data_IF_142902860369
#
_entry.id   IF_142902860369
#
_cell.length_a   1.000
_cell.length_b   1.000
_cell.length_c   1.000
_cell.angle_alpha   90.00
_cell.angle_beta   90.00
_cell.angle_gamma   90.00
#
_symmetry.space_group_name_H-M   'P 1'
#
loop_
_entity.id
_entity.type
_entity.pdbx_description
1 polymer ?
#
# COMPACT_ATOMS: atom_id res chain seq x y z
N UNK A 1 10.94 4.46 -37.48
CA UNK A 1 12.09 3.96 -38.86
C UNK A 1 12.30 2.60 -38.95
N UNK A 2 12.82 1.88 -38.03
CA UNK A 2 13.22 0.58 -37.91
C UNK A 2 14.68 0.63 -38.08
N UNK A 3 15.58 2.24 -37.91
CA UNK A 3 16.68 2.16 -38.14
C UNK A 3 17.08 2.10 -36.30
N UNK A 4 18.26 1.33 -36.19
CA UNK A 4 18.78 1.11 -35.26
C UNK A 4 20.04 2.21 -35.14
N UNK A 5 19.99 2.74 -33.85
CA UNK A 5 21.21 3.92 -33.59
C UNK A 5 21.94 3.23 -32.22
N UNK A 6 23.29 3.93 -32.65
CA UNK A 6 24.02 3.12 -31.18
C UNK A 6 24.70 4.87 -30.66
N UNK A 7 24.05 4.98 -29.47
CA UNK A 7 24.94 6.05 -28.43
C UNK A 7 25.27 6.09 -27.63
N UNK A 8 26.36 6.45 -27.81
CA UNK A 8 27.63 6.64 -26.52
C UNK A 8 27.26 7.89 -25.97
N UNK A 9 26.79 7.37 -24.44
CA UNK A 9 27.36 8.42 -23.39
C UNK A 9 28.08 7.84 -22.43
N UNK A 10 28.10 9.23 -21.77
CA UNK A 10 29.39 8.80 -20.13
C UNK A 10 28.33 8.62 -19.18
N UNK A 11 26.90 9.03 -19.12
CA UNK A 11 26.07 8.90 -18.06
C UNK A 11 24.90 8.64 -18.74
N UNK A 12 23.68 7.52 -18.44
CA UNK A 12 22.60 7.85 -18.72
C UNK A 12 21.73 8.06 -17.49
N UNK A 13 20.55 8.65 -17.65
CA UNK A 13 19.34 8.60 -17.14
C UNK A 13 18.00 7.54 -17.37
N UNK A 14 17.64 6.47 -16.69
CA UNK A 14 16.67 5.97 -16.84
C UNK A 14 15.10 6.41 -16.13
N UNK A 15 14.58 7.19 -17.27
CA UNK A 15 13.51 8.23 -17.08
C UNK A 15 12.30 7.35 -17.94
N UNK A 16 12.43 6.02 -18.27
CA UNK A 16 11.05 5.58 -19.23
C UNK A 16 9.83 5.33 -18.59
N UNK A 17 10.02 5.74 -16.74
CA UNK A 17 8.87 5.32 -16.31
C UNK A 17 8.42 3.87 -15.72
N UNK A 18 8.82 2.66 -16.71
CA UNK A 18 9.53 1.43 -16.38
C UNK A 18 10.74 0.52 -16.57
N UNK A 19 12.04 1.91 -16.32
CA UNK A 19 13.06 1.16 -15.81
C UNK A 19 13.38 0.56 -16.82
N UNK A 20 13.20 0.28 -18.06
CA UNK A 20 13.40 -0.30 -19.43
C UNK A 20 14.75 -0.30 -19.64
N UNK A 21 15.52 0.68 -19.43
CA UNK A 21 16.97 1.09 -20.01
C UNK A 21 18.09 0.03 -18.69
N UNK A 22 17.77 0.23 -17.44
CA UNK A 22 18.17 -0.39 -16.16
C UNK A 22 17.61 -2.14 -16.43
N UNK A 23 16.71 -2.43 -16.79
CA UNK A 23 16.46 -4.03 -17.35
C UNK A 23 16.74 -4.66 -18.46
N UNK A 24 17.29 -3.77 -19.55
CA UNK A 24 18.13 -4.12 -20.38
C UNK A 24 19.51 -4.40 -20.62
N UNK A 25 20.00 -3.42 -19.62
CA UNK A 25 21.42 -3.72 -19.12
C UNK A 25 21.67 -4.59 -18.14
N UNK A 26 20.94 -5.50 -17.43
CA UNK A 26 20.36 -6.28 -16.71
C UNK A 26 20.83 -6.52 -15.32
N UNK A 27 20.07 -5.11 -14.66
CA UNK A 27 19.79 -4.90 -13.43
C UNK A 27 18.51 -5.90 -12.91
N UNK A 28 18.50 -6.32 -11.57
CA UNK A 28 17.58 -7.11 -11.09
C UNK A 28 16.26 -6.00 -11.03
N UNK A 29 15.38 -6.70 -10.64
CA UNK A 29 13.96 -5.40 -10.37
C UNK A 29 12.99 -6.12 -9.67
N UNK A 30 11.51 -5.85 -9.24
CA UNK A 30 10.80 -6.41 -8.59
C UNK A 30 9.41 -5.79 -9.35
N UNK A 31 8.13 -6.79 -9.44
CA UNK A 31 7.04 -5.98 -9.88
C UNK A 31 6.05 -6.68 -9.28
N UNK A 32 5.06 -6.17 -8.96
CA UNK A 32 4.02 -6.38 -8.20
C UNK A 32 4.52 -6.64 -6.76
N UNK A 33 3.32 -7.12 -5.93
CA UNK A 33 3.18 -7.55 -4.16
C UNK A 33 4.17 -8.55 -4.10
N UNK A 34 4.68 -8.48 -3.08
CA UNK A 34 5.99 -9.89 -2.80
C UNK A 34 4.94 -11.04 -2.87
N UNK A 35 3.69 -11.42 -2.29
CA UNK A 35 2.89 -12.02 -1.81
C UNK A 35 2.37 -13.37 -3.44
N UNK A 36 1.70 -12.29 -4.39
CA UNK A 36 0.90 -13.16 -5.32
C UNK A 36 1.71 -12.60 -6.59
N UNK A 37 2.62 -11.42 -6.74
CA UNK A 37 3.05 -10.26 -7.94
C UNK A 37 2.02 -10.06 -8.31
N UNK A 38 1.04 -9.19 -7.83
CA UNK A 38 -0.18 -8.40 -8.09
C UNK A 38 0.37 -7.35 -8.49
N UNK A 39 -0.06 -6.66 -9.36
CA UNK A 39 0.45 -5.42 -9.74
C UNK A 39 -0.73 -4.11 -8.94
N UNK A 40 -0.74 -2.99 -9.43
CA UNK A 40 -1.80 -2.08 -9.09
C UNK A 40 -2.62 -1.97 -10.26
N UNK A 41 -3.85 -1.77 -10.24
CA UNK A 41 -4.70 -1.78 -11.25
C UNK A 41 -4.51 -0.03 -11.93
N UNK A 42 -4.72 -0.56 -12.99
CA UNK A 42 -4.36 0.61 -14.28
C UNK A 42 -5.58 1.17 -14.46
N UNK A 43 -5.20 2.48 -14.45
CA UNK A 43 -6.81 3.68 -14.78
C UNK A 43 -6.77 3.93 -16.24
N UNK A 44 -8.16 4.00 -16.64
CA UNK A 44 -8.54 4.75 -18.00
C UNK A 44 -9.04 6.23 -17.74
N UNK A 45 -8.39 7.10 -18.44
CA UNK A 45 -9.07 8.45 -18.55
C UNK A 45 -10.79 8.32 -19.41
N UNK A 46 -11.21 8.64 -18.75
CA UNK A 46 -12.83 9.07 -19.70
C UNK A 46 -12.73 10.65 -19.66
N UNK A 47 -13.49 11.03 -21.21
CA UNK A 47 -13.25 11.98 -21.59
C UNK A 47 -14.64 12.40 -22.14
N UNK A 48 -15.41 12.49 -21.52
CA UNK A 48 -16.81 12.94 -22.04
C UNK A 48 -16.66 13.89 -22.89
N UNK A 49 -17.78 13.99 -24.30
CA UNK A 49 -18.15 14.73 -24.87
C UNK A 49 -19.25 15.15 -24.65
N UNK A 50 -19.07 16.04 -23.66
CA UNK A 50 -20.74 17.10 -22.81
C UNK A 50 -19.53 18.52 -22.81
N UNK A 51 -20.37 19.68 -22.49
CA UNK A 51 -20.11 21.11 -22.88
C UNK A 51 -19.21 21.58 -21.23
N UNK A 52 -19.13 20.17 -20.10
CA UNK A 52 -17.99 20.54 -19.31
C UNK A 52 -17.40 18.93 -19.27
N UNK A 53 -15.91 19.62 -20.15
CA UNK A 53 -15.15 18.19 -20.03
C UNK A 53 -14.76 18.22 -18.37
N UNK A 54 -15.06 17.10 -17.78
CA UNK A 54 -14.67 16.66 -16.59
C UNK A 54 -13.92 15.30 -16.98
N UNK A 55 -12.79 15.63 -16.52
CA UNK A 55 -11.71 14.24 -16.89
C UNK A 55 -12.33 13.20 -15.57
N UNK A 56 -12.81 11.92 -15.57
CA UNK A 56 -12.73 10.73 -15.05
C UNK A 56 -11.52 9.78 -15.21
N UNK A 57 -10.88 9.43 -14.33
CA UNK A 57 -9.77 8.30 -13.83
C UNK A 57 -10.54 7.13 -12.90
N UNK A 58 -10.70 6.29 -14.29
CA UNK A 58 -11.05 5.14 -13.37
C UNK A 58 -10.33 3.86 -13.53
N UNK A 59 -10.43 3.09 -12.04
CA UNK A 59 -9.71 1.95 -12.64
C UNK A 59 -10.15 0.89 -12.83
N UNK A 60 -9.48 0.05 -13.35
CA UNK A 60 -10.02 -0.65 -14.70
C UNK A 60 -9.82 -2.28 -14.05
N UNK A 61 -8.51 -2.76 -14.47
CA UNK A 61 -8.12 -3.56 -14.02
C UNK A 61 -6.85 -3.36 -13.33
N UNK A 62 -5.90 -4.85 -13.61
CA UNK A 62 -4.55 -5.21 -13.33
C UNK A 62 -4.13 -5.84 -14.91
N UNK A 63 -3.05 -4.73 -15.15
CA UNK A 63 -2.23 -5.52 -16.41
C UNK A 63 -0.52 -5.67 -15.67
N UNK A 64 0.35 -6.01 -16.08
CA UNK A 64 1.37 -6.34 -16.50
C UNK A 64 2.12 -5.44 -17.31
N UNK A 65 2.47 -4.28 -17.50
CA UNK A 65 2.52 -3.22 -18.14
C UNK A 65 3.88 -3.90 -18.93
N UNK A 66 4.53 -4.81 -18.72
CA UNK A 66 6.27 -5.37 -18.87
C UNK A 66 5.37 -6.29 -20.27
N UNK A 67 4.48 -6.91 -20.41
CA UNK A 67 3.87 -8.17 -20.74
C UNK A 67 3.24 -7.30 -22.42
N UNK A 68 3.50 -7.27 -23.66
CA UNK A 68 2.89 -6.51 -24.68
C UNK A 68 1.21 -7.23 -24.84
N UNK A 69 0.87 -8.78 -24.35
CA UNK A 69 0.13 -9.38 -24.41
C UNK A 69 -1.01 -8.57 -23.33
N UNK A 70 -0.89 -8.37 -22.14
CA UNK A 70 -1.37 -8.04 -21.33
C UNK A 70 -1.91 -6.46 -21.33
N UNK A 71 -1.13 -5.43 -22.02
CA UNK A 71 -1.05 -4.29 -22.83
C UNK A 71 -2.34 -4.12 -23.59
N UNK A 72 -2.28 -4.98 -24.58
CA UNK A 72 -3.49 -5.44 -25.46
C UNK A 72 -4.67 -5.72 -24.73
N UNK A 73 -4.61 -6.78 -23.66
CA UNK A 73 -5.77 -7.30 -23.35
C UNK A 73 -6.38 -6.10 -22.82
N UNK A 74 -5.90 -5.21 -21.73
CA UNK A 74 -5.78 -3.57 -21.05
C UNK A 74 -6.68 -3.27 -21.78
N UNK A 75 -6.29 -2.30 -23.48
CA UNK A 75 -6.58 -1.91 -24.06
C UNK A 75 -7.95 -2.48 -24.75
N UNK A 76 -8.17 -3.77 -25.00
CA UNK A 76 -9.40 -4.25 -25.79
C UNK A 76 -10.52 -4.26 -24.86
N UNK A 77 -10.19 -4.52 -23.57
CA UNK A 77 -10.92 -4.18 -22.56
C UNK A 77 -11.99 -3.18 -21.94
N UNK A 78 -10.62 -1.86 -21.83
CA UNK A 78 -11.30 -0.74 -21.77
C UNK A 78 -12.17 -0.32 -23.04
N UNK A 79 -11.62 -0.43 -24.52
CA UNK A 79 -12.62 -0.47 -25.61
C UNK A 79 -14.12 -0.97 -25.78
N UNK A 80 -13.77 -2.61 -25.66
CA UNK A 80 -14.64 -3.30 -26.20
C UNK A 80 -15.79 -3.70 -24.84
N UNK A 81 -15.05 -4.08 -23.47
CA UNK A 81 -16.26 -4.91 -22.96
C UNK A 81 -16.67 -3.84 -22.29
N UNK A 82 -16.63 -2.21 -21.91
CA UNK A 82 -16.72 -1.23 -21.29
C UNK A 82 -18.59 -0.70 -22.02
N UNK A 83 -19.19 -0.23 -21.17
CA UNK A 83 -20.13 0.73 -22.33
C UNK A 83 -19.50 2.05 -22.43
N UNK A 84 -18.34 2.23 -22.59
CA UNK A 84 -17.77 3.58 -23.06
C UNK A 84 -16.93 2.92 -23.80
N UNK A 85 -16.96 3.84 -25.38
CA UNK A 85 -16.32 3.44 -26.45
C UNK A 85 -15.85 4.41 -26.48
N UNK A 86 -15.82 5.63 -26.12
CA UNK A 86 -15.06 6.74 -26.34
C UNK A 86 -13.64 7.37 -25.20
N UNK A 87 -13.42 6.25 -24.81
CA UNK A 87 -12.50 6.29 -23.60
C UNK A 87 -10.61 6.62 -24.72
N UNK A 88 -10.08 7.69 -24.24
CA UNK A 88 -8.71 8.11 -24.04
C UNK A 88 -8.34 6.91 -24.34
N UNK A 89 -7.25 6.62 -25.63
CA UNK A 89 -6.35 5.46 -25.82
C UNK A 89 -5.16 5.05 -24.79
N UNK A 90 -5.06 6.03 -23.66
CA UNK A 90 -3.54 5.90 -23.09
C UNK A 90 -4.34 5.24 -21.70
N UNK A 91 -3.49 4.15 -21.48
CA UNK A 91 -3.34 3.53 -19.98
C UNK A 91 -2.81 4.74 -18.92
N UNK A 92 -3.28 5.03 -17.97
CA UNK A 92 -2.64 5.29 -16.79
C UNK A 92 -1.87 3.94 -16.24
N UNK A 93 -0.64 3.98 -15.91
CA UNK A 93 -0.36 2.47 -15.45
C UNK A 93 0.53 3.23 -14.54
N UNK A 94 0.04 2.75 -13.10
CA UNK A 94 0.82 3.29 -11.69
C UNK A 94 2.05 2.62 -11.48
N UNK A 95 1.92 1.11 -11.82
CA UNK A 95 3.38 0.46 -11.51
C UNK A 95 4.09 -0.04 -12.48
N UNK A 96 5.03 -0.58 -12.66
CA UNK A 96 6.18 -0.55 -13.67
C UNK A 96 6.90 -1.71 -12.55
N UNK A 97 7.96 -2.10 -13.31
CA UNK A 97 9.03 -2.92 -12.67
C UNK A 97 9.96 -1.56 -11.40
N UNK A 98 10.16 -1.76 -10.53
CA UNK A 98 10.89 -1.59 -9.49
C UNK A 98 12.07 -1.74 -9.41
N UNK A 99 13.63 -0.83 -9.53
CA UNK A 99 14.82 -1.38 -10.05
C UNK A 99 15.67 -1.85 -8.79
N UNK A 100 16.17 -2.68 -8.60
CA UNK A 100 16.87 -2.76 -7.12
C UNK A 100 17.98 -1.82 -7.31
N UNK A 101 18.02 -0.84 -6.03
CA UNK A 101 19.20 0.27 -6.01
C UNK A 101 19.60 0.06 -5.23
N UNK A 102 20.71 0.76 -4.76
CA UNK A 102 21.87 0.43 -3.64
C UNK A 102 21.00 0.41 -2.40
N UNK A 103 19.73 1.24 -2.46
CA UNK A 103 18.71 1.27 -1.10
C UNK A 103 17.55 1.32 -2.10
N UNK A 104 16.59 0.43 -1.17
CA UNK A 104 15.39 0.31 -2.06
C UNK A 104 14.68 1.03 -0.44
N UNK A 105 13.88 2.42 -0.59
CA UNK A 105 12.63 2.48 0.42
C UNK A 105 11.27 1.38 0.60
N UNK A 106 11.61 1.56 1.88
CA UNK A 106 10.95 0.80 2.73
C UNK A 106 9.30 1.52 3.15
N UNK A 107 8.16 0.83 3.27
CA UNK A 107 7.37 1.28 4.32
C UNK A 107 7.60 1.90 5.83
N UNK A 108 8.52 0.78 6.26
CA UNK A 108 8.80 1.30 7.66
C UNK A 108 9.99 2.54 7.58
N UNK A 109 10.38 3.09 6.46
CA UNK A 109 11.15 4.39 6.22
C UNK A 109 10.04 5.83 6.03
N UNK A 110 8.86 5.19 5.57
CA UNK A 110 7.96 6.32 5.62
C UNK A 110 7.32 6.81 6.79
N UNK A 111 7.08 5.39 7.36
CA UNK A 111 5.95 5.31 8.24
C UNK A 111 6.65 6.03 9.63
N UNK A 112 8.28 5.68 10.00
CA UNK A 112 9.31 6.25 10.95
C UNK A 112 10.15 7.60 10.49
N UNK A 113 9.15 8.18 9.34
CA UNK A 113 10.06 9.23 9.36
C UNK A 113 11.36 9.51 8.53
N UNK A 114 11.77 8.55 8.56
CA UNK A 114 13.08 8.28 8.23
C UNK A 114 14.00 9.36 7.71
N UNK A 115 14.52 10.37 8.18
CA UNK A 115 15.86 11.16 6.77
C UNK A 115 17.39 10.39 7.01
N UNK A 116 17.62 10.72 5.81
CA UNK A 116 18.98 10.39 5.57
C UNK A 116 20.12 11.79 5.34
N UNK A 117 21.14 11.55 5.91
CA UNK A 117 22.18 12.49 4.92
C UNK A 117 22.75 12.70 3.51
N UNK A 118 21.84 11.58 2.84
CA UNK A 118 22.14 11.95 1.15
C UNK A 118 20.69 11.48 0.84
N UNK A 119 19.72 12.25 1.72
CA UNK A 119 18.66 13.31 1.00
C UNK A 119 18.13 14.15 -0.18
N UNK A 120 18.43 13.44 -1.45
CA UNK A 120 18.04 14.45 -2.01
C UNK A 120 16.67 14.88 -2.86
N UNK A 121 15.42 14.44 -2.58
CA UNK A 121 14.02 15.38 -2.74
C UNK A 121 13.41 14.80 -1.56
N UNK A 122 12.08 15.38 -1.50
CA UNK A 122 11.03 14.50 -0.95
C UNK A 122 9.47 14.66 -1.69
N UNK A 123 9.14 13.55 -1.72
CA UNK A 123 7.58 13.00 -1.67
C UNK A 123 6.61 13.41 -0.86
N UNK A 124 5.70 13.89 -1.46
CA UNK A 124 4.67 14.54 -0.32
C UNK A 124 3.36 14.04 -0.54
N UNK A 125 2.70 12.59 -0.61
CA UNK A 125 1.32 12.29 -1.00
C UNK A 125 0.72 10.96 0.40
N UNK A 126 -0.52 11.33 0.27
CA UNK A 126 -1.17 10.24 0.81
C UNK A 126 -0.66 9.00 0.40
N UNK A 127 -1.20 7.65 0.94
CA UNK A 127 -1.24 6.55 0.94
C UNK A 127 -2.52 6.42 -0.37
N UNK A 128 -2.50 6.08 -1.73
CA UNK A 128 -3.07 6.06 -2.88
C UNK A 128 -3.20 4.78 -3.32
N UNK A 129 -3.50 3.70 -2.42
CA UNK A 129 -3.28 2.42 -3.04
C UNK A 129 -4.88 1.74 -4.14
N UNK A 130 -4.21 1.36 -5.75
CA UNK A 130 -4.80 0.90 -5.91
C UNK A 130 -4.79 -0.47 -7.04
N UNK A 131 -4.86 -1.31 -5.44
CA UNK A 131 -4.86 -2.88 -5.40
C UNK A 131 -5.70 -3.65 -4.90
N UNK A 132 -5.85 -4.78 -4.96
CA UNK A 132 -6.70 -5.66 -4.45
C UNK A 132 -6.48 -5.81 -3.02
N UNK A 133 -7.35 -6.42 -2.54
CA UNK A 133 -7.51 -6.14 -0.99
C UNK A 133 -6.79 -7.56 -0.95
N UNK A 134 -5.89 -7.98 0.28
CA UNK A 134 -4.91 -9.03 0.36
C UNK A 134 -4.60 -8.70 1.47
N UNK A 135 -4.35 -10.06 2.56
CA UNK A 135 -3.70 -10.10 3.52
C UNK A 135 -2.56 -9.18 4.06
N UNK A 136 -2.00 -8.75 2.89
CA UNK A 136 -1.08 -8.12 2.87
C UNK A 136 -1.21 -6.90 2.83
N UNK A 137 -2.32 -6.16 2.47
CA UNK A 137 -3.08 -4.95 2.22
C UNK A 137 -3.47 -5.19 3.65
N UNK A 138 -4.59 -5.59 4.03
CA UNK A 138 -4.98 -5.53 5.85
C UNK A 138 -4.13 -5.41 6.63
N UNK A 139 -2.89 -6.12 6.55
CA UNK A 139 -1.78 -5.76 7.50
C UNK A 139 -1.25 -4.18 7.16
N UNK A 140 -0.95 -3.81 6.23
CA UNK A 140 -0.78 -2.30 5.88
C UNK A 140 -1.50 -1.48 5.99
N UNK A 141 -2.57 -1.80 5.97
CA UNK A 141 -3.80 -1.15 6.03
C UNK A 141 -4.17 -0.41 7.45
N UNK A 142 -3.97 -1.44 8.40
CA UNK A 142 -3.55 -0.89 9.47
C UNK A 142 -2.59 0.26 10.20
N UNK A 143 -1.42 0.36 10.15
CA UNK A 143 -0.26 1.03 9.90
C UNK A 143 -0.32 2.06 8.94
N UNK A 144 -0.29 2.45 7.89
CA UNK A 144 -0.16 3.46 6.70
C UNK A 144 -1.30 4.64 7.32
N UNK A 145 -1.27 5.60 6.98
CA UNK A 145 -1.83 6.85 7.69
C UNK A 145 -3.23 7.11 6.65
N UNK A 146 -4.27 7.48 6.79
CA UNK A 146 -5.76 7.89 6.30
C UNK A 146 -4.96 8.85 4.97
N UNK A 147 -6.15 8.83 4.10
CA UNK A 147 -5.99 9.51 3.13
C UNK A 147 -5.44 11.19 3.39
N UNK A 148 -6.05 11.98 4.95
CA UNK A 148 -6.10 12.64 5.10
C UNK A 148 -4.61 13.15 5.97
N UNK A 149 -3.95 12.10 5.87
CA UNK A 149 -2.48 12.53 6.74
C UNK A 149 -1.48 12.31 5.55
N UNK A 150 -1.23 13.34 4.93
CA UNK A 150 0.17 13.67 4.11
C UNK A 150 1.23 13.05 4.81
N UNK A 151 1.98 12.28 4.16
CA UNK A 151 3.34 11.46 4.56
C UNK A 151 4.71 12.51 4.20
N UNK A 152 5.61 12.72 4.64
CA UNK A 152 6.74 13.11 4.08
C UNK A 152 7.80 11.84 3.98
N UNK A 153 8.11 11.65 2.61
CA UNK A 153 8.69 10.97 2.00
C UNK A 153 10.33 11.22 1.66
N UNK A 154 11.44 11.26 2.43
CA UNK A 154 12.56 11.31 1.96
C UNK A 154 13.15 10.71 1.30
N UNK A 155 13.66 10.77 0.30
CA UNK A 155 14.43 9.95 -1.15
C UNK A 155 16.13 10.04 -1.18
N UNK A 156 16.40 8.95 -0.72
CA UNK A 156 18.22 9.14 -0.26
C UNK A 156 19.25 8.93 -1.93
N UNK A 157 19.39 9.60 -2.27
CA UNK A 157 20.78 8.93 -3.33
C UNK A 157 20.56 7.66 -4.16
N UNK A 158 20.71 6.92 -2.95
CA UNK A 158 20.97 5.66 -3.11
C UNK A 158 19.99 5.10 -3.90
N UNK A 159 19.02 5.47 -3.69
CA UNK A 159 17.35 4.56 -4.37
C UNK A 159 17.42 4.65 -5.48
N UNK A 160 18.62 6.11 -6.14
CA UNK A 160 18.37 6.47 -7.55
C UNK A 160 19.43 5.40 -8.43
N UNK A 161 20.59 4.86 -7.74
CA UNK A 161 21.55 4.37 -7.95
C UNK A 161 21.60 2.85 -8.57
N UNK A 162 21.38 2.52 -9.42
CA UNK A 162 21.46 0.93 -9.49
C UNK A 162 22.43 -0.02 -8.62
N UNK A 163 22.01 -1.21 -8.37
CA UNK A 163 23.04 -2.04 -6.95
C UNK A 163 23.93 -2.56 -8.24
N UNK A 164 24.18 -2.83 -9.78
CA UNK A 164 24.56 -3.73 -10.20
C UNK A 164 25.67 -2.67 -11.30
N UNK A 165 24.66 -1.80 -11.86
CA UNK A 165 24.87 -1.12 -13.04
C UNK A 165 26.15 0.08 -12.90
N UNK A 166 26.88 0.32 -13.19
CA UNK A 166 27.64 1.67 -13.50
C UNK A 166 27.10 2.70 -14.62
N UNK A 167 27.48 4.10 -14.24
CA UNK A 167 27.25 5.00 -15.46
C UNK A 167 25.50 4.75 -15.78
N UNK A 168 24.67 4.58 -14.76
CA UNK A 168 23.38 4.85 -15.14
C UNK A 168 22.66 5.54 -13.72
N UNK A 169 21.65 6.23 -13.58
CA UNK A 169 20.89 6.83 -12.65
C UNK A 169 19.97 6.21 -13.23
N UNK A 170 18.20 6.22 -12.00
CA UNK A 170 17.15 6.19 -12.17
C UNK A 170 16.24 7.34 -11.42
N UNK A 171 14.96 7.15 -12.28
CA UNK A 171 13.89 8.65 -12.31
C UNK A 171 13.04 7.63 -12.46
N UNK A 172 11.76 8.69 -12.02
CA UNK A 172 10.36 8.66 -12.05
C UNK A 172 9.90 7.65 -11.17
N UNK A 173 9.11 6.82 -11.47
CA UNK A 173 8.00 5.36 -10.62
C UNK A 173 9.33 4.18 -10.19
N UNK A 174 10.11 4.08 -11.11
CA UNK A 174 11.17 3.05 -11.75
C UNK A 174 12.34 3.04 -10.01
N UNK A 175 12.15 4.16 -9.29
CA UNK A 175 13.79 4.00 -8.33
C UNK A 175 13.66 2.77 -7.46
N UNK A 176 14.55 2.37 -7.01
CA UNK A 176 14.73 1.56 -5.76
C UNK A 176 13.48 1.72 -4.89
N UNK A 177 12.01 0.92 -4.79
CA UNK A 177 11.27 0.78 -3.66
C UNK A 177 10.84 -0.04 -3.18
N UNK A 178 10.15 -0.43 -2.21
CA UNK A 178 9.26 -1.20 -2.00
C UNK A 178 7.69 -0.93 -2.74
N UNK A 179 6.90 -2.10 -3.27
CA UNK A 179 5.58 -2.28 -3.54
C UNK A 179 4.80 -1.17 -2.89
N UNK A 180 4.69 -1.13 -1.67
CA UNK A 180 4.06 0.22 -0.70
C UNK A 180 4.11 1.11 -0.92
N UNK A 181 5.83 1.41 -0.74
CA UNK A 181 6.89 2.81 -0.66
C UNK A 181 6.40 3.41 -2.27
N UNK A 182 5.98 2.83 -2.93
CA UNK A 182 5.90 3.50 -4.70
C UNK A 182 4.57 4.02 -4.20
N UNK A 183 3.33 3.53 -3.44
CA UNK A 183 2.08 4.15 -3.12
C UNK A 183 2.29 5.85 -2.62
N UNK A 184 3.45 6.53 -2.44
CA UNK A 184 3.84 7.48 -2.03
C UNK A 184 4.82 8.30 -2.79
N UNK A 185 5.33 7.81 -3.58
CA UNK A 185 6.35 8.26 -4.44
C UNK A 185 5.92 8.73 -5.82
N UNK A 186 4.92 8.19 -6.20
CA UNK A 186 5.09 8.11 -7.88
C UNK A 186 3.91 9.16 -8.33
N UNK A 187 3.63 9.74 -7.49
CA UNK A 187 2.61 11.24 -8.38
C UNK A 187 3.34 12.34 -8.51
N UNK A 188 2.79 12.76 -10.26
CA UNK A 188 3.72 13.49 -11.35
C UNK A 188 4.26 14.67 -10.46
N UNK A 189 4.20 15.76 -9.58
CA UNK A 189 4.32 16.48 -9.05
C UNK A 189 5.73 16.40 -8.53
N UNK A 190 5.92 14.99 -7.76
CA UNK A 190 7.18 14.22 -6.80
C UNK A 190 8.48 14.17 -7.98
N UNK A 191 8.02 13.28 -8.83
CA UNK A 191 8.71 12.48 -9.67
C UNK A 191 9.03 13.87 -10.74
N UNK A 192 8.61 14.87 -10.68
CA UNK A 192 9.14 15.75 -11.82
C UNK A 192 10.12 16.27 -11.28
N UNK A 193 9.89 16.69 -9.82
CA UNK A 193 11.18 17.42 -9.07
C UNK A 193 12.49 16.10 -9.24
N UNK A 194 11.60 14.97 -9.26
CA UNK A 194 12.96 14.03 -8.47
C UNK A 194 13.80 13.95 -10.14
N UNK A 195 13.06 13.96 -11.09
CA UNK A 195 13.62 14.17 -12.18
C UNK A 195 14.80 15.36 -12.75
N UNK A 196 14.44 16.41 -12.21
CA UNK A 196 15.04 17.60 -11.78
C UNK A 196 16.42 17.72 -11.40
N UNK A 197 16.10 17.09 -9.77
CA UNK A 197 17.46 16.34 -9.14
C UNK A 197 18.54 15.42 -9.66
N UNK A 198 17.68 14.53 -10.35
CA UNK A 198 18.58 13.69 -10.68
C UNK A 198 19.62 14.35 -12.02
N UNK A 199 18.69 15.24 -12.76
CA UNK A 199 19.60 15.98 -13.88
C UNK A 199 20.82 16.38 -13.56
N UNK A 200 20.43 17.51 -12.28
CA UNK A 200 21.46 18.22 -11.45
C UNK A 200 22.85 17.28 -10.88
N UNK A 201 22.20 16.00 -10.57
CA UNK A 201 23.13 14.93 -9.88
C UNK A 201 23.98 13.93 -11.25
N UNK A 202 23.68 14.07 -12.07
CA UNK A 202 24.23 13.65 -13.44
C UNK A 202 24.92 14.56 -13.89
N UNK A 203 24.83 15.94 -13.84
CA UNK A 203 25.76 16.93 -14.16
C UNK A 203 26.82 16.87 -13.66
N UNK A 204 26.57 16.82 -11.99
CA UNK A 204 27.95 16.72 -11.00
C UNK A 204 28.79 15.56 -11.43
N UNK A 205 28.47 14.63 -11.43
CA UNK A 205 28.87 13.18 -11.63
C UNK A 205 29.96 13.68 -12.84
N UNK A 206 29.15 14.07 -14.19
CA UNK A 206 30.29 14.68 -15.35
C UNK A 206 31.20 15.24 -14.69
N UNK A 207 30.90 16.37 -13.93
CA UNK A 207 31.90 17.40 -13.80
C UNK A 207 32.88 16.96 -13.24
N UNK A 208 32.54 16.21 -12.03
CA UNK A 208 33.49 15.59 -10.79
C UNK A 208 34.37 14.31 -11.42
N UNK A 209 33.97 13.78 -13.06
CA UNK A 209 34.35 12.62 -13.30
C UNK A 209 34.49 11.46 -12.88
N UNK A 210 33.26 11.35 -11.58
CA UNK A 210 33.78 9.86 -10.45
C UNK A 210 32.58 9.20 -10.71
N UNK A 211 32.16 7.81 -10.12
CA UNK A 211 31.48 7.02 -10.34
C UNK A 211 30.22 7.20 -9.45
N UNK A 212 28.89 6.97 -10.15
CA UNK A 212 27.66 7.44 -9.53
C UNK A 212 27.74 7.24 -7.95
N UNK A 213 28.38 5.94 -7.68
CA UNK A 213 28.55 5.43 -5.96
C UNK A 213 29.58 6.51 -5.69
N UNK A 214 29.91 7.16 -5.76
CA UNK A 214 31.33 7.94 -4.91
C UNK A 214 30.85 9.09 -5.15
N UNK A 215 29.62 9.62 -5.71
CA UNK A 215 29.47 11.20 -5.56
C UNK A 215 28.86 11.79 -4.24
N UNK A 216 29.97 12.34 -3.95
CA UNK A 216 29.08 13.53 -2.78
C UNK A 216 28.71 14.07 -3.36
N UNK A 217 27.23 14.14 -2.49
CA UNK A 217 25.81 14.89 -2.65
C UNK A 217 25.68 16.18 -2.72
N UNK A 218 26.12 16.23 -1.18
CA UNK A 218 26.40 17.68 -0.21
C UNK A 218 26.34 19.11 -1.17
N UNK A 219 26.88 18.80 -2.23
CA UNK A 219 26.74 20.22 -3.00
C UNK A 219 25.49 20.38 -3.84
N UNK A 220 25.08 19.49 -4.52
CA UNK A 220 23.48 19.46 -4.67
C UNK A 220 22.57 19.79 -3.78
N UNK A 221 22.64 19.05 -2.71
CA UNK A 221 22.16 19.44 -1.39
C UNK A 221 21.63 21.10 -0.94
N UNK A 222 23.53 21.73 -0.75
CA UNK A 222 22.99 22.57 -0.53
C UNK A 222 22.26 24.21 -1.26
N UNK A 223 22.13 23.16 -2.77
CA UNK A 223 21.90 24.01 -3.73
C UNK A 223 20.37 23.98 -3.38
N UNK A 224 19.84 22.93 -3.54
CA UNK A 224 18.68 22.41 -3.30
C UNK A 224 17.85 23.27 -2.18
N UNK A 225 18.47 23.21 -1.15
CA UNK A 225 18.00 24.16 0.05
C UNK A 225 18.29 25.59 0.09
N UNK A 226 18.97 26.41 -0.63
CA UNK A 226 19.21 27.50 -1.07
C UNK A 226 17.76 27.66 -1.83
N UNK A 227 17.50 26.57 -2.85
CA UNK A 227 16.63 26.95 -3.79
C UNK A 227 15.18 26.89 -3.22
N UNK A 228 14.99 26.98 -2.39
CA UNK A 228 13.61 25.89 -1.09
C UNK A 228 13.21 24.50 -2.10
N UNK A 229 13.66 23.83 -2.50
CA UNK A 229 13.73 22.51 -3.24
C UNK A 229 13.63 21.36 -2.49
N UNK A 230 14.41 21.72 -1.06
CA UNK A 230 14.89 20.55 -0.11
C UNK A 230 14.39 21.59 1.47
N UNK A 231 13.92 20.84 2.30
CA UNK A 231 14.58 21.54 3.74
C UNK A 231 15.83 21.26 4.41
N UNK A 232 16.25 22.00 4.85
CA UNK A 232 17.61 21.57 5.64
C UNK A 232 17.60 20.89 6.78
N UNK A 233 16.68 20.39 7.20
CA UNK A 233 15.98 19.10 8.35
C UNK A 233 16.36 18.02 8.08
N UNK A 234 15.61 17.49 6.23
CA UNK A 234 15.46 16.90 5.59
C UNK A 234 16.74 15.44 5.72
N UNK A 235 17.87 16.52 5.76
CA UNK A 235 19.42 15.87 5.26
C UNK A 235 19.91 15.54 6.65
N UNK A 236 19.28 15.44 7.65
CA UNK A 236 19.62 15.44 9.20
C UNK A 236 19.09 13.75 9.47
N UNK A 237 19.84 12.72 9.49
CA UNK A 237 19.94 11.51 10.34
C UNK A 237 18.99 11.83 11.27
N UNK A 238 17.76 11.00 11.85
CA UNK A 238 16.97 11.09 12.85
C UNK A 238 17.22 10.09 13.66
N UNK A 239 17.37 9.73 15.57
CA UNK A 239 17.53 8.60 15.87
C UNK A 239 16.03 8.81 16.36
N UNK A 240 15.35 7.73 16.13
CA UNK A 240 14.13 7.07 16.75
C UNK A 240 14.68 7.10 18.69
N UNK A 241 13.91 7.68 19.53
CA UNK A 241 14.03 7.30 20.90
C UNK A 241 12.69 6.37 21.37
N UNK A 242 13.30 5.12 21.60
CA UNK A 242 12.49 4.00 21.74
C UNK A 242 11.46 4.12 23.06
N UNK A 243 12.20 4.53 24.21
CA UNK A 243 11.69 4.66 25.17
C UNK A 243 10.82 5.97 25.18
N UNK A 244 10.56 6.93 24.26
CA UNK A 244 9.74 8.16 24.39
C UNK A 244 8.60 7.08 23.94
N UNK A 245 8.55 6.39 22.73
CA UNK A 245 7.14 5.94 21.95
C UNK A 245 6.71 4.93 22.94
N UNK A 246 6.99 4.55 23.49
CA UNK A 246 6.89 3.14 24.96
C UNK A 246 6.22 3.96 26.00
N UNK A 247 7.04 5.35 26.01
CA UNK A 247 6.32 6.24 27.23
C UNK A 247 4.69 6.47 26.85
N UNK A 248 4.85 6.77 25.58
CA UNK A 248 3.29 7.99 24.64
C UNK A 248 2.48 6.67 25.01
N UNK A 249 2.74 5.58 24.34
CA UNK A 249 1.73 4.40 24.08
C UNK A 249 1.10 4.48 25.58
N UNK A 250 1.95 4.23 26.71
CA UNK A 250 1.90 3.56 28.00
C UNK A 250 0.71 4.89 28.37
N UNK A 251 0.62 5.85 27.85
CA UNK A 251 -0.38 6.84 28.42
C UNK A 251 -1.93 7.03 27.34
N UNK A 252 -1.66 5.64 26.60
CA UNK A 252 -2.68 6.03 25.45
C UNK A 252 -2.55 6.94 24.40
N UNK A 253 -1.33 6.92 23.88
CA UNK A 253 -0.94 8.36 22.59
C UNK A 253 -1.30 7.35 21.34
N UNK A 254 -2.07 6.68 20.92
CA UNK A 254 -2.50 6.03 19.49
C UNK A 254 -1.32 6.71 18.61
N UNK A 255 -1.28 7.81 18.27
CA UNK A 255 -0.56 8.50 17.03
C UNK A 255 1.25 8.09 17.22
N UNK A 256 1.50 7.35 18.09
CA UNK A 256 2.90 6.83 17.82
C UNK A 256 2.88 5.18 17.68
N UNK A 257 1.64 4.32 17.84
CA UNK A 257 1.87 3.06 18.10
C UNK A 257 2.35 2.67 16.19
N UNK A 258 2.12 3.19 15.06
CA UNK A 258 3.11 2.67 13.74
C UNK A 258 4.36 2.85 14.03
N UNK A 259 4.72 4.10 14.67
CA UNK A 259 6.22 4.05 14.99
C UNK A 259 6.56 3.14 15.50
N UNK A 260 6.14 2.72 16.47
CA UNK A 260 6.57 1.50 17.42
C UNK A 260 6.75 0.29 16.59
N UNK A 261 5.38 0.17 15.40
CA UNK A 261 5.09 -1.25 14.96
C UNK A 261 6.84 -1.26 14.07
N UNK A 262 7.45 -0.24 13.57
CA UNK A 262 8.34 0.20 12.42
C UNK A 262 9.27 -0.34 13.22
N UNK A 263 9.91 -0.48 14.13
CA UNK A 263 10.69 -0.67 14.99
C UNK A 263 11.39 -1.83 15.33
N UNK A 264 12.66 -2.33 15.31
CA UNK A 264 13.25 -3.60 15.56
C UNK A 264 12.68 -4.30 16.79
N UNK A 265 12.23 -5.41 16.29
CA UNK A 265 11.64 -6.25 17.34
C UNK A 265 12.57 -6.88 18.37
N UNK A 266 13.60 -6.62 18.49
CA UNK A 266 14.90 -7.23 19.26
C UNK A 266 15.09 -5.92 20.32
N UNK A 267 14.71 -4.99 19.62
CA UNK A 267 14.91 -3.38 20.66
C UNK A 267 13.64 -3.13 21.31
N UNK A 268 12.83 -3.03 20.73
CA UNK A 268 11.34 -2.79 21.34
C UNK A 268 10.51 -3.52 22.22
N UNK A 269 10.56 -4.53 21.63
CA UNK A 269 9.93 -5.48 22.82
C UNK A 269 10.11 -5.84 24.04
N UNK A 270 11.28 -5.76 24.36
CA UNK A 270 11.87 -5.87 25.87
C UNK A 270 11.07 -5.05 26.44
N UNK A 271 11.13 -3.63 25.76
CA UNK A 271 10.48 -2.59 26.68
C UNK A 271 9.05 -2.11 26.54
N UNK A 272 8.23 -2.70 25.66
CA UNK A 272 7.28 -3.21 25.80
C UNK A 272 6.56 -3.70 26.80
N UNK A 273 7.24 -5.13 26.65
CA UNK A 273 6.97 -5.93 27.93
C UNK A 273 6.56 -5.53 29.55
N UNK A 274 8.04 -5.05 29.88
CA UNK A 274 8.21 -4.18 31.08
C UNK A 274 7.50 -3.04 31.22
N UNK A 275 6.67 -2.02 29.93
CA UNK A 275 5.57 -1.35 30.53
C UNK A 275 4.48 -1.82 30.59
N UNK A 276 4.19 -2.68 29.68
CA UNK A 276 3.10 -3.56 29.92
C UNK A 276 2.54 -4.25 31.21
N UNK A 277 3.77 -4.74 31.68
CA UNK A 277 3.31 -5.76 32.71
C UNK A 277 3.57 -4.82 33.90
N UNK A 278 3.97 -3.53 33.91
CA UNK A 278 3.82 -2.55 35.12
C UNK A 278 2.57 -1.49 35.03
N UNK A 279 1.93 -1.45 33.82
CA UNK A 279 0.87 -0.50 33.31
C UNK A 279 0.18 -1.12 32.22
N UNK A 280 -0.77 -2.61 31.71
CA UNK A 280 -1.63 -2.58 30.76
C UNK A 280 -2.33 -1.49 30.48
N UNK A 281 -1.57 -1.55 28.96
CA UNK A 281 -2.77 -0.48 28.40
C UNK A 281 -3.18 -0.82 26.81
N UNK A 282 -4.18 -0.60 26.33
CA UNK A 282 -4.75 -1.73 25.09
C UNK A 282 -3.61 -1.05 23.96
N UNK A 283 -3.06 0.10 23.40
CA UNK A 283 -2.26 0.32 22.68
C UNK A 283 -0.96 -0.09 22.66
N UNK A 284 -0.70 -0.71 24.09
CA UNK A 284 0.54 -1.59 24.58
C UNK A 284 0.08 -2.76 24.22
N UNK A 285 -0.84 -3.63 24.07
CA UNK A 285 -1.01 -4.80 24.01
C UNK A 285 -1.32 -5.13 22.31
N UNK A 286 -1.50 -4.31 21.91
CA UNK A 286 -1.66 -3.53 20.22
C UNK A 286 -0.58 -3.88 19.77
N UNK A 287 0.40 -3.25 20.34
CA UNK A 287 2.17 -3.37 19.75
C UNK A 287 3.05 -4.52 20.21
N UNK A 288 2.46 -5.37 21.08
CA UNK A 288 2.99 -6.46 21.61
C UNK A 288 2.21 -7.39 20.49
N UNK A 289 1.13 -7.38 20.22
CA UNK A 289 0.87 -8.66 19.55
C UNK A 289 1.08 -7.96 17.84
N UNK A 290 1.50 -6.87 17.42
CA UNK A 290 1.82 -6.54 16.48
C UNK A 290 3.46 -7.43 16.47
N UNK A 291 4.13 -8.17 17.24
CA UNK A 291 5.41 -8.20 17.42
C UNK A 291 5.27 -9.42 17.61
N UNK A 292 4.12 -10.77 17.54
CA UNK A 292 3.58 -11.54 18.17
C UNK A 292 3.77 -12.05 19.08
N UNK A 293 3.66 -10.60 20.28
CA UNK A 293 3.36 -11.66 21.93
C UNK A 293 1.82 -11.68 22.18
N UNK A 294 1.26 -12.60 22.92
CA UNK A 294 0.39 -13.09 23.34
C UNK A 294 0.04 -12.42 24.55
N UNK A 295 0.93 -11.70 25.35
CA UNK A 295 0.78 -10.90 26.79
C UNK A 295 -0.50 -10.41 26.82
N UNK A 296 -0.73 -9.74 25.55
CA UNK A 296 -1.85 -8.27 25.43
C UNK A 296 -2.94 -8.98 25.40
N UNK A 297 -3.34 -9.87 24.64
CA UNK A 297 -4.58 -11.01 23.83
C UNK A 297 -5.60 -10.13 24.01
N UNK A 298 -6.27 -10.71 25.42
CA UNK A 298 -7.37 -10.32 26.23
C UNK A 298 -7.77 -8.59 26.51
N UNK A 299 -6.71 -8.31 26.48
CA UNK A 299 -7.08 -6.79 26.09
C UNK A 299 -7.59 -6.17 24.79
N UNK A 300 -7.10 -6.86 23.26
CA UNK A 300 -7.48 -6.58 22.51
C UNK A 300 -8.88 -7.37 22.05
N UNK A 301 -9.15 -8.76 22.71
CA UNK A 301 -10.14 -9.81 22.86
C UNK A 301 -11.79 -8.72 23.24
N UNK A 302 -11.41 -8.35 24.39
CA UNK A 302 -12.24 -7.22 25.16
C UNK A 302 -12.47 -6.08 24.55
N UNK A 303 -11.85 -5.38 24.03
CA UNK A 303 -11.98 -4.19 22.80
C UNK A 303 -13.23 -4.49 21.60
N UNK A 304 -12.58 -5.72 21.08
CA UNK A 304 -13.36 -6.51 20.09
C UNK A 304 -14.07 -6.84 20.37
N UNK A 305 -14.81 -7.40 21.34
CA UNK A 305 -16.39 -7.95 21.66
C UNK A 305 -17.34 -6.38 21.79
N UNK A 306 -16.94 -5.54 22.42
CA UNK A 306 -17.26 -4.39 22.67
C UNK A 306 -17.38 -3.63 21.17
N UNK A 307 -16.80 -3.10 20.74
CA UNK A 307 -16.94 -2.33 19.33
C UNK A 307 -17.90 -3.76 18.44
N UNK A 308 -17.46 -4.56 18.27
CA UNK A 308 -18.03 -5.67 17.80
C UNK A 308 -19.58 -5.41 17.83
N UNK A 309 -20.15 -5.39 19.43
CA UNK A 309 -21.55 -5.57 19.94
C UNK A 309 -22.05 -4.07 19.59
N UNK A 310 -21.31 -3.33 19.86
CA UNK A 310 -21.40 -1.23 19.01
C UNK A 310 -21.97 -1.64 17.74
N UNK A 311 -20.98 -2.28 17.09
CA UNK A 311 -21.29 -2.37 15.66
C UNK A 311 -22.51 -3.17 15.33
N UNK A 312 -23.07 -3.76 15.96
CA UNK A 312 -24.07 -4.82 15.89
C UNK A 312 -25.36 -3.77 16.18
N UNK A 313 -25.16 -3.05 17.28
CA UNK A 313 -26.51 -1.68 17.76
C UNK A 313 -26.29 -0.65 16.12
N UNK A 314 -25.49 -0.01 16.28
CA UNK A 314 -25.40 0.94 15.01
C UNK A 314 -25.78 1.18 13.59
N UNK A 315 -25.36 -0.28 13.25
CA UNK A 315 -25.09 -0.92 12.11
C UNK A 315 -23.72 -0.20 11.81
N UNK A 316 -23.62 -0.26 10.07
CA UNK A 316 -22.68 0.24 9.48
C UNK A 316 -22.25 1.49 8.83
N UNK A 317 -21.31 2.33 8.34
CA UNK A 317 -21.27 3.34 7.56
C UNK A 317 -22.22 3.93 6.66
N UNK A 318 -22.57 5.17 6.53
CA UNK A 318 -23.77 4.82 5.37
C UNK A 318 -23.30 5.64 4.12
N UNK A 319 -22.03 5.98 4.23
CA UNK A 319 -21.45 7.15 3.16
C UNK A 319 -20.13 6.81 2.51
N UNK A 320 -20.23 6.72 1.36
CA UNK A 320 -18.37 6.49 0.78
C UNK A 320 -17.33 7.35 1.17
N UNK A 321 -17.55 8.76 1.80
CA UNK A 321 -16.61 9.21 2.20
C UNK A 321 -16.01 8.88 3.84
N UNK A 322 -17.75 8.22 4.73
CA UNK A 322 -17.90 7.89 5.66
C UNK A 322 -16.25 6.26 6.01
N UNK A 323 -15.94 6.05 4.77
CA UNK A 323 -15.66 4.14 4.96
C UNK A 323 -14.32 4.80 5.01
N UNK A 324 -13.54 5.66 5.34
CA UNK A 324 -12.02 6.19 5.28
C UNK A 324 -12.59 6.72 6.20
N UNK A 325 -12.82 6.81 7.40
CA UNK A 325 -12.65 7.49 8.77
C UNK A 325 -12.20 6.03 9.81
N UNK A 326 -10.78 6.32 10.25
CA UNK A 326 -10.26 5.24 10.82
C UNK A 326 -11.42 5.12 12.52
N UNK A 327 -12.02 6.09 12.29
CA UNK A 327 -13.13 6.43 13.95
C UNK A 327 -14.15 4.96 13.91
N UNK A 328 -14.37 4.64 12.18
CA UNK A 328 -15.17 3.95 12.36
C UNK A 328 -15.34 2.57 12.74
N UNK A 329 -16.18 2.03 13.26
CA UNK A 329 -16.18 0.73 14.09
C UNK A 329 -16.18 -0.56 13.63
N UNK A 330 -16.12 -0.57 12.21
CA UNK A 330 -15.72 -1.76 11.41
C UNK A 330 -14.17 -1.60 10.77
N UNK A 331 -13.85 -0.89 11.27
CA UNK A 331 -12.43 -0.60 10.51
C UNK A 331 -11.29 -0.84 12.04
N UNK A 332 -11.60 -0.42 12.88
CA UNK A 332 -11.63 -0.40 14.51
C UNK A 332 -11.55 -2.05 15.14
N UNK A 333 -12.72 -2.58 14.22
CA UNK A 333 -13.01 -3.74 14.38
C UNK A 333 -12.20 -4.89 13.36
N UNK A 334 -11.49 -4.25 12.44
CA UNK A 334 -10.19 -4.53 11.21
C UNK A 334 -9.57 -5.10 11.72
N UNK A 335 -9.25 -3.56 12.22
CA UNK A 335 -7.54 -3.60 13.10
C UNK A 335 -6.72 -4.93 13.77
N UNK A 336 -8.22 -4.76 15.26
CA UNK A 336 -8.02 -5.88 16.02
C UNK A 336 -8.03 -7.17 15.30
N UNK A 337 -8.88 -7.31 14.39
CA UNK A 337 -8.71 -9.07 13.82
C UNK A 337 -7.38 -9.27 13.25
N UNK A 338 -6.93 -7.97 12.56
CA UNK A 338 -5.95 -8.36 11.50
C UNK A 338 -4.39 -8.38 12.72
N UNK A 339 -4.60 -7.61 14.09
CA UNK A 339 -3.69 -7.51 14.77
C UNK A 339 -3.46 -9.17 15.37
N UNK A 340 -4.36 -9.64 16.07
CA UNK A 340 -5.20 -10.95 16.42
C UNK A 340 -4.43 -12.01 15.79
N UNK A 341 -4.33 -11.76 14.37
CA UNK A 341 -3.76 -12.64 13.38
C UNK A 341 -1.93 -12.32 13.21
N UNK A 342 -1.61 -11.64 14.20
CA UNK A 342 -0.13 -11.35 14.24
C UNK A 342 0.74 -12.10 15.53
N UNK A 343 -0.16 -12.72 16.20
CA UNK A 343 0.53 -13.70 16.81
C UNK A 343 -0.18 -14.99 17.15
N UNK A 344 0.20 -15.80 17.33
CA UNK A 344 -0.20 -17.20 18.15
C UNK A 344 -1.23 -17.07 18.76
N UNK A 345 -2.66 -18.28 17.84
CA UNK A 345 -3.68 -17.81 18.09
C UNK A 345 -3.88 -18.72 19.78
N UNK A 346 -4.67 -17.65 20.28
CA UNK A 346 -5.05 -17.95 21.72
C UNK A 346 -6.15 -18.50 21.66
N UNK A 347 -6.72 -19.39 22.55
CA UNK A 347 -8.23 -20.39 22.34
C UNK A 347 -9.15 -19.01 22.70
N UNK A 348 -9.58 -18.45 23.36
CA UNK A 348 -10.70 -16.82 23.25
C UNK A 348 -10.55 -15.88 22.46
N UNK A 349 -9.10 -16.23 21.55
CA UNK A 349 -9.16 -15.51 20.30
C UNK A 349 -9.98 -16.17 19.17
N UNK A 350 -9.74 -17.68 19.01
CA UNK A 350 -9.82 -18.17 18.34
C UNK A 350 -11.96 -18.52 18.41
N UNK A 351 -12.17 -18.65 19.52
CA UNK A 351 -13.62 -18.28 19.84
C UNK A 351 -14.08 -16.87 19.49
N UNK A 352 -13.79 -16.05 19.32
CA UNK A 352 -14.09 -14.32 19.28
C UNK A 352 -14.03 -14.52 17.67
N UNK A 353 -13.30 -15.28 17.00
CA UNK A 353 -12.98 -15.10 15.29
C UNK A 353 -13.94 -16.07 14.85
N UNK A 354 -14.16 -17.26 15.42
CA UNK A 354 -15.23 -18.19 15.14
C UNK A 354 -16.98 -17.25 14.62
N UNK A 355 -17.06 -17.44 16.06
CA UNK A 355 -17.99 -15.72 15.89
C UNK A 355 -18.52 -14.81 15.37
N UNK A 356 -17.30 -14.36 15.19
CA UNK A 356 -17.77 -13.20 13.91
C UNK A 356 -17.61 -13.69 12.20
N UNK A 357 -16.87 -14.77 12.23
CA UNK A 357 -16.71 -15.35 11.48
C UNK A 357 -18.15 -16.00 10.64
N UNK A 358 -19.17 -16.42 11.62
CA UNK A 358 -20.55 -17.39 11.41
C UNK A 358 -21.51 -15.79 11.42
N UNK A 359 -21.30 -14.76 12.21
CA UNK A 359 -22.16 -13.87 12.09
C UNK A 359 -21.51 -12.85 10.61
N UNK A 360 -20.66 -12.95 10.35
CA UNK A 360 -19.86 -12.38 8.72
C UNK A 360 -21.46 -12.49 7.74
N UNK A 361 -22.03 -11.98 7.15
CA UNK A 361 -23.10 -11.99 5.91
C UNK A 361 -23.43 -10.75 5.56
N UNK A 362 -23.50 -11.22 3.81
CA UNK A 362 -23.65 -10.28 3.07
C UNK A 362 -24.62 -8.98 3.26
N UNK A 363 -25.63 -9.28 4.00
CA UNK A 363 -27.14 -8.84 4.53
C UNK A 363 -28.21 -8.06 3.14
N UNK A 364 -27.58 -8.36 1.94
CA UNK A 364 -28.85 -8.11 1.21
C UNK A 364 -28.67 -8.37 -0.45
N UNK A 365 -28.67 -8.27 -1.51
CA UNK A 365 -28.36 -8.11 -2.45
C UNK A 365 -27.33 -6.90 -3.16
N UNK A 366 -26.43 -6.97 -4.16
CA UNK A 366 -25.78 -6.12 -4.95
C UNK A 366 -26.57 -5.16 -5.64
N UNK A 367 -27.08 -3.99 -5.07
CA UNK A 367 -28.00 -3.50 -5.63
C UNK A 367 -26.97 -2.49 -6.96
N UNK A 368 -26.99 -2.80 -8.22
CA UNK A 368 -26.13 -1.80 -8.86
C UNK A 368 -26.67 -0.44 -9.36
N UNK A 369 -26.49 0.58 -9.28
CA UNK A 369 -26.63 1.79 -9.42
C UNK A 369 -26.91 1.83 -10.85
N UNK A 370 -28.17 2.43 -11.30
CA UNK A 370 -28.22 2.82 -12.55
C UNK A 370 -27.51 4.15 -13.31
N UNK A 371 -27.36 5.14 -12.48
CA UNK A 371 -26.42 6.66 -12.48
C UNK A 371 -25.64 6.03 -13.15
N UNK A 372 -25.18 6.65 -14.51
CA UNK A 372 -23.76 6.42 -15.47
C UNK A 372 -22.21 6.86 -14.34
N UNK A 373 -22.79 7.49 -13.67
CA UNK A 373 -21.69 8.38 -12.47
C UNK A 373 -21.42 6.78 -11.52
N UNK A 374 -22.37 6.43 -11.04
CA UNK A 374 -22.39 5.39 -9.70
C UNK A 374 -22.43 4.11 -10.41
N UNK A 375 -22.60 4.10 -11.76
CA UNK A 375 -23.00 2.35 -12.73
C UNK A 375 -21.44 1.64 -11.76
N UNK A 376 -22.23 0.72 -11.51
CA UNK A 376 -21.29 -0.41 -11.15
C UNK A 376 -20.43 -0.01 -9.40
N UNK A 377 -20.87 1.32 -9.42
CA UNK A 377 -20.49 1.05 -7.84
C UNK A 377 -21.10 0.31 -6.71
N UNK A 378 -20.72 -0.61 -5.76
CA UNK A 378 -21.10 -1.47 -5.27
C UNK A 378 -21.96 -0.75 -4.14
N UNK A 379 -22.69 -1.32 -3.94
CA UNK A 379 -23.70 -0.86 -2.24
C UNK A 379 -22.87 -0.51 -1.27
N UNK A 380 -22.83 0.79 -0.52
CA UNK A 380 -21.51 0.82 0.17
C UNK A 380 -21.75 0.06 1.62
N UNK A 381 -22.66 -0.51 1.70
CA UNK A 381 -22.99 -1.60 3.04
C UNK A 381 -21.99 -2.31 2.37
N UNK A 382 -21.79 -2.62 1.43
CA UNK A 382 -21.25 -4.28 0.70
C UNK A 382 -19.33 -4.13 1.56
N UNK A 383 -18.83 -3.08 0.95
CA UNK A 383 -17.57 -2.18 1.54
C UNK A 383 -16.82 -3.29 3.07
N UNK A 384 -17.89 -2.58 4.25
CA UNK A 384 -17.60 -3.04 5.69
C UNK A 384 -17.48 -4.32 5.55
N UNK A 385 -18.39 -5.32 4.63
CA UNK A 385 -18.28 -6.67 4.06
C UNK A 385 -16.93 -7.59 4.29
N UNK A 386 -16.60 -6.91 2.81
CA UNK A 386 -15.91 -7.43 1.79
C UNK A 386 -14.51 -7.25 3.01
N UNK A 387 -14.11 -5.98 3.36
CA UNK A 387 -13.05 -5.67 3.97
C UNK A 387 -12.91 -6.66 5.50
N UNK A 388 -13.94 -7.17 6.26
CA UNK A 388 -14.32 -7.93 7.13
C UNK A 388 -13.70 -9.50 6.31
N UNK A 389 -13.95 -9.90 5.85
CA UNK A 389 -13.40 -11.23 4.56
C UNK A 389 -12.32 -11.00 4.86
N UNK A 390 -11.18 -10.13 4.34
CA UNK A 390 -9.86 -9.59 3.93
C UNK A 390 -9.48 -10.35 5.00
N UNK A 391 -9.61 -9.28 6.64
CA UNK A 391 -8.86 -9.39 7.86
C UNK A 391 -9.69 -10.85 8.49
N UNK A 392 -10.10 -11.30 8.10
CA UNK A 392 -10.64 -12.53 8.91
C UNK A 392 -9.89 -13.82 8.21
N UNK A 393 -9.76 -13.53 6.68
CA UNK A 393 -8.86 -14.38 6.32
C UNK A 393 -7.03 -14.10 6.66
N UNK A 394 -7.11 -12.78 6.93
CA UNK A 394 -5.38 -13.04 7.21
C UNK A 394 -5.21 -13.33 8.44
N UNK A 395 -6.57 -13.43 9.53
CA UNK A 395 -6.32 -14.41 11.03
C UNK A 395 -6.30 -16.21 10.94
N UNK A 396 -6.82 -16.14 9.51
CA UNK A 396 -7.28 -17.73 9.85
C UNK A 396 -6.32 -18.54 8.88
N UNK A 397 -5.27 -17.72 7.65
CA UNK A 397 -4.26 -18.58 7.62
C UNK A 397 -2.71 -18.32 7.91
N UNK A 398 -2.47 -17.88 9.21
CA UNK A 398 -1.57 -17.62 10.40
C UNK A 398 -2.21 -18.63 11.19
N UNK A 399 -3.62 -18.98 11.54
CA UNK A 399 -3.45 -19.68 12.67
C UNK A 399 -4.84 -20.57 11.96
N UNK A 400 -4.51 -21.38 11.40
CA UNK A 400 -5.32 -22.45 10.63
C UNK A 400 -5.98 -23.37 11.70
N UNK A 401 -6.91 -23.76 11.93
CA UNK A 401 -7.96 -24.54 12.34
C UNK A 401 -9.50 -25.04 11.77
N UNK A 402 -9.73 -26.52 11.53
CA UNK A 402 -10.34 -26.74 10.77
C UNK A 402 -11.76 -26.94 11.60
N UNK A 403 -12.00 -26.30 12.74
CA UNK A 403 -13.47 -25.40 13.32
C UNK A 403 -13.69 -24.69 12.21
N UNK A 404 -13.36 -23.49 11.41
CA UNK A 404 -13.41 -22.53 10.61
C UNK A 404 -14.08 -22.75 9.33
N UNK A 405 -13.73 -24.21 8.98
CA UNK A 405 -14.03 -24.53 7.41
C UNK A 405 -15.53 -24.49 7.13
N UNK A 406 -15.95 -24.87 8.08
CA UNK A 406 -17.83 -24.88 7.72
C UNK A 406 -18.55 -23.33 7.74
N UNK A 407 -18.04 -22.62 8.15
CA UNK A 407 -18.30 -21.16 7.68
C UNK A 407 -17.32 -20.66 7.11
N UNK A 408 -16.08 -20.86 6.57
CA UNK A 408 -15.48 -20.06 5.41
C UNK A 408 -16.27 -20.96 4.24
N UNK A 409 -16.65 -22.13 4.02
CA UNK A 409 -17.60 -22.44 3.11
C UNK A 409 -18.68 -22.17 2.97
N UNK A 410 -19.30 -21.69 3.99
CA UNK A 410 -21.04 -20.74 3.72
C UNK A 410 -20.63 -19.79 3.29
N UNK A 411 -19.42 -18.78 3.70
CA UNK A 411 -18.81 -17.59 3.00
C UNK A 411 -18.44 -17.60 1.18
N UNK A 412 -17.74 -18.74 1.19
CA UNK A 412 -17.72 -18.59 -0.29
C UNK A 412 -18.80 -19.28 -1.57
N UNK A 413 -20.29 -19.60 -0.77
CA UNK A 413 -21.56 -19.84 -1.21
C UNK A 413 -22.06 -18.57 -1.18
N UNK A 414 -21.93 -17.68 -0.47
CA UNK A 414 -22.83 -16.17 -0.74
C UNK A 414 -22.72 -15.84 -1.80
N UNK A 415 -24.04 -15.30 -2.24
CA UNK A 415 -24.65 -14.69 -3.58
C UNK A 415 -23.52 -13.89 -3.94
N UNK A 416 -23.04 -12.76 -2.92
CA UNK A 416 -22.20 -12.10 -3.45
C UNK A 416 -21.13 -11.69 -3.60
N UNK A 417 -20.65 -12.82 -2.89
CA UNK A 417 -19.51 -13.80 -3.11
C UNK A 417 -18.89 -14.56 -4.78
N UNK A 418 -20.02 -15.52 -4.74
CA UNK A 418 -19.91 -16.61 -5.70
C UNK A 418 -20.69 -15.99 -6.91
N UNK A 419 -22.01 -15.09 -6.98
CA UNK A 419 -22.50 -14.43 -7.82
C UNK A 419 -21.51 -13.33 -8.62
N UNK A 420 -20.42 -13.62 -8.73
CA UNK A 420 -19.81 -12.33 -9.11
C UNK A 420 -20.53 -12.62 -11.13
N UNK A 421 -20.88 -11.70 -11.41
CA UNK A 421 -20.99 -11.64 -13.15
C UNK A 421 -19.89 -10.48 -13.37
N UNK A 422 -19.39 -10.94 -14.42
CA UNK A 422 -18.37 -9.88 -15.08
C UNK A 422 -18.55 -8.79 -15.81
N UNK A 423 -20.00 -8.00 -15.54
CA UNK A 423 -20.28 -7.22 -16.32
C UNK A 423 -19.81 -5.97 -15.47
N UNK A 424 -18.86 -5.32 -15.95
CA UNK A 424 -19.44 -3.44 -16.04
C UNK A 424 -18.36 -3.04 -14.80
N UNK A 425 -17.06 -2.12 -15.26
CA UNK A 425 -16.02 -1.42 -14.35
C UNK A 425 -17.07 -1.44 -12.76
N UNK A 426 -15.45 -1.95 -12.34
CA UNK A 426 -15.13 -1.62 -10.68
C UNK A 426 -14.57 -1.53 -10.25
N UNK A 427 -14.21 -0.47 -8.45
CA UNK A 427 -13.69 -0.56 -7.78
C UNK A 427 -13.96 -1.41 -6.59
N UNK A 428 -15.19 -2.00 -7.11
CA UNK A 428 -15.70 -3.29 -6.60
C UNK A 428 -15.37 -4.36 -6.82
N UNK A 429 -15.15 -4.95 -8.48
CA UNK A 429 -14.45 -5.93 -8.93
C UNK A 429 -13.53 -6.49 -8.12
N UNK A 430 -12.78 -6.15 -8.30
CA UNK A 430 -11.19 -6.28 -7.39
C UNK A 430 -11.10 -6.06 -6.12
N UNK A 431 -12.33 -5.49 -5.29
CA UNK A 431 -12.25 -6.10 -3.91
C UNK A 431 -13.40 -7.34 -3.48
N UNK A 432 -14.41 -7.79 -4.69
CA UNK A 432 -14.47 -9.08 -4.95
C UNK A 432 -13.67 -10.03 -4.86
N UNK A 433 -12.66 -10.22 -5.97
CA UNK A 433 -11.65 -10.47 -6.43
C UNK A 433 -11.01 -11.10 -5.04
N UNK A 434 -10.40 -9.98 -4.50
CA UNK A 434 -9.26 -9.96 -3.36
C UNK A 434 -9.79 -11.07 -1.90
N UNK A 435 -11.86 -10.41 -1.81
CA UNK A 435 -12.14 -11.14 -1.00
C UNK A 435 -12.56 -13.04 -1.22
N UNK A 436 -12.81 -13.28 -2.62
CA UNK A 436 -12.27 -14.82 -3.07
C UNK A 436 -11.27 -14.94 -3.05
N UNK A 437 -9.99 -14.32 -3.13
CA UNK A 437 -8.79 -15.47 -3.50
C UNK A 437 -8.32 -15.15 -2.13
N UNK A 438 -8.69 -14.56 -1.37
CA UNK A 438 -8.70 -14.41 0.26
C UNK A 438 -9.35 -15.93 0.85
N UNK A 439 -10.68 -16.62 0.86
CA UNK A 439 -11.13 -17.67 1.15
C UNK A 439 -10.31 -18.33 0.89
N UNK A 440 -10.12 -18.60 -0.79
CA UNK A 440 -9.62 -20.15 -1.02
C UNK A 440 -8.27 -19.66 -0.65
N UNK A 441 -7.51 -18.92 -0.41
CA UNK A 441 -6.06 -19.29 0.14
C UNK A 441 -6.32 -19.66 2.06
N UNK A 442 -7.46 -18.90 2.88
CA UNK A 442 -7.60 -19.41 4.18
C UNK A 442 -8.20 -21.06 3.87
N UNK A 443 -8.91 -21.34 3.02
CA UNK A 443 -9.39 -23.13 3.25
C UNK A 443 -8.20 -23.59 2.84
N UNK A 444 -7.22 -22.87 2.05
CA UNK A 444 -6.16 -24.12 1.98
C UNK A 444 -4.80 -24.18 2.65
N UNK A 445 -4.57 -23.11 3.63
CA UNK A 445 -4.03 -23.07 4.82
C UNK A 445 -4.26 -24.19 6.07
#
# INVERSE_FOLDING_TARGET
NGRLYKILAELTIDATGDGDVAYFAGENYSVGDSRMGITQNYSHWDIPFKPKIKDYNRDYDIINNCEILETQRGLYLSHYESHFYDFYPMLAIRESRRINAVYNLSTRDIISDTCYEDTIAQARSDYDPHYFSSSESSRCGFMLPHFDNMSMVNIPYRSIVPRKIDGLLLSGKSIGQSYKALQFTRMSADITVLGYVTGMLAAQILKKKCNVRELDVTPVQKELIASSYLPADATVARKVDLQDIVDKLSTGDETVLFKCCMQEKKQILPLLQAAFEKRPEIFLAKALAWFGDTSGSNYIIDELKTLYRQEQQEGHASSYFEKYDDKLLYWQINKDIALLGMMPATEDGNEMINYILEETKSGGEMVVSDDAYTKGRIDLQLIPYYNRIVNLCFYLERNPDVKFIENLEKLMDDPNIKGYKTSEYNQTRWRIYGANLELLLAVAA
#
